data_IF_635564654069
#
_entry.id   IF_635564654069
#
_cell.length_a   1.000
_cell.length_b   1.000
_cell.length_c   1.000
_cell.angle_alpha   90.00
_cell.angle_beta   90.00
_cell.angle_gamma   90.00
#
_symmetry.space_group_name_H-M   'P 1'
#
loop_
_entity.id
_entity.type
_entity.pdbx_description
1 polymer ?
#
# COMPACT_ATOMS: atom_id res chain seq x y z
N UNK A 1 0.62 11.76 4.98
CA UNK A 1 -1.09 11.01 4.70
C UNK A 1 -1.42 10.24 5.74
N UNK A 2 -2.65 10.59 5.85
CA UNK A 2 -3.53 10.77 7.10
C UNK A 2 -3.86 8.90 7.43
N UNK A 3 -3.91 8.09 8.27
CA UNK A 3 -4.28 7.01 8.56
C UNK A 3 -5.51 6.06 7.80
N UNK A 4 -6.16 6.83 7.77
CA UNK A 4 -7.71 6.47 7.01
C UNK A 4 -7.19 6.23 5.16
N UNK A 5 -6.97 7.98 4.70
CA UNK A 5 -6.58 7.78 3.23
C UNK A 5 -4.96 6.71 2.94
N UNK A 6 -4.14 6.40 4.08
CA UNK A 6 -3.27 5.20 3.29
C UNK A 6 -4.15 3.66 3.32
N UNK A 7 -5.00 3.94 4.28
CA UNK A 7 -5.91 2.47 4.13
C UNK A 7 -6.56 2.31 3.21
N UNK A 8 -6.98 3.26 2.53
CA UNK A 8 -8.04 3.04 1.20
C UNK A 8 -6.92 2.77 0.08
N UNK A 9 -5.74 3.60 0.41
CA UNK A 9 -4.77 3.30 -0.69
C UNK A 9 -3.94 2.28 -0.61
N UNK A 10 -3.70 1.48 -0.17
CA UNK A 10 -3.76 0.15 -0.03
C UNK A 10 -4.28 -0.75 -0.16
N UNK A 11 -5.79 -0.21 0.21
CA UNK A 11 -7.08 -1.80 -0.14
C UNK A 11 -7.05 -1.56 -1.63
N UNK A 12 -6.93 -0.13 -2.76
CA UNK A 12 -6.59 -0.15 -4.13
C UNK A 12 -5.68 -0.40 -4.43
N UNK A 13 -4.28 -0.63 -3.85
CA UNK A 13 -3.28 -1.68 -4.81
C UNK A 13 -3.39 -2.94 -4.44
N UNK A 14 -4.43 -3.39 -3.52
CA UNK A 14 -5.18 -4.97 -2.80
C UNK A 14 -5.59 -5.56 -4.45
N UNK A 15 -6.40 -4.61 -4.81
CA UNK A 15 -7.64 -4.73 -5.47
C UNK A 15 -7.24 -4.57 -6.79
N UNK A 16 -6.47 -3.67 -7.55
CA UNK A 16 -6.08 -3.75 -8.66
C UNK A 16 -4.49 -3.40 -9.33
N UNK A 17 -3.84 -3.54 -7.94
CA UNK A 17 -2.10 -3.81 -8.51
C UNK A 17 -2.08 -4.94 -9.24
N UNK A 18 -0.38 -4.76 -8.98
CA UNK A 18 0.31 -6.46 -9.98
C UNK A 18 0.42 -7.71 -8.67
N UNK A 19 0.32 -8.58 -9.28
CA UNK A 19 0.39 -9.69 -8.01
C UNK A 19 1.42 -9.56 -7.04
N UNK A 20 2.26 -8.87 -6.97
CA UNK A 20 3.46 -8.68 -6.01
C UNK A 20 3.45 -7.76 -5.23
N UNK A 21 2.63 -6.11 -5.72
CA UNK A 21 1.89 -4.85 -5.45
C UNK A 21 1.13 -5.78 -4.17
N UNK A 22 0.07 -6.17 -4.62
CA UNK A 22 -1.26 -6.90 -3.97
C UNK A 22 -0.61 -7.66 -2.73
N UNK A 23 0.25 -8.73 -2.87
CA UNK A 23 1.02 -9.07 -1.54
C UNK A 23 1.11 -8.23 -0.78
N UNK A 24 2.56 -7.52 -0.93
CA UNK A 24 3.08 -6.70 -0.38
C UNK A 24 1.73 -5.96 0.42
N UNK A 25 0.87 -5.11 -0.52
CA UNK A 25 0.03 -4.50 0.33
C UNK A 25 -0.76 -5.08 1.57
N UNK A 26 -1.44 -6.00 1.59
CA UNK A 26 -1.77 -7.06 2.59
C UNK A 26 -0.88 -7.27 3.43
N UNK A 27 0.48 -7.19 3.36
CA UNK A 27 0.98 -7.63 4.57
C UNK A 27 1.81 -5.90 5.53
N UNK A 28 1.60 -5.09 4.34
CA UNK A 28 1.34 -3.78 5.24
C UNK A 28 0.49 -3.60 5.53
N UNK A 29 -1.02 -4.02 5.20
CA UNK A 29 -2.61 -3.59 5.93
C UNK A 29 -2.25 -4.61 6.83
N UNK A 30 -1.90 -5.30 7.08
CA UNK A 30 -1.55 -6.24 8.75
C UNK A 30 -0.81 -5.63 10.02
N UNK A 31 0.26 -5.62 8.80
CA UNK A 31 1.50 -4.70 9.56
C UNK A 31 1.04 -3.52 10.28
N UNK A 32 0.29 -2.67 9.57
CA UNK A 32 0.07 -1.11 9.96
C UNK A 32 -1.47 -1.60 10.83
N UNK A 33 -2.22 -2.11 11.02
CA UNK A 33 -3.06 -2.64 12.38
C UNK A 33 -2.60 -3.58 13.26
N UNK A 34 -1.22 -4.17 13.48
CA UNK A 34 -0.99 -4.48 14.53
C UNK A 34 -0.29 -3.11 15.28
N UNK A 35 0.36 -2.54 14.46
CA UNK A 35 1.31 -1.73 14.49
C UNK A 35 1.29 -0.04 13.83
N UNK A 36 0.17 0.62 14.20
CA UNK A 36 -0.40 1.99 13.61
C UNK A 36 0.76 2.87 13.25
N UNK A 37 1.88 2.56 13.91
CA UNK A 37 3.38 3.93 14.09
C UNK A 37 4.44 3.10 13.62
N UNK A 38 4.49 1.95 12.97
CA UNK A 38 5.64 1.21 12.33
C UNK A 38 6.42 1.52 11.69
N UNK A 39 7.23 2.92 11.44
CA UNK A 39 7.73 3.48 10.92
C UNK A 39 8.28 2.99 9.52
N UNK A 40 8.78 1.79 9.32
CA UNK A 40 9.33 1.07 8.40
C UNK A 40 8.17 0.65 8.13
N UNK A 41 6.62 0.07 7.76
CA UNK A 41 5.43 -0.28 7.53
C UNK A 41 4.84 0.92 6.93
N UNK A 42 5.15 2.04 7.29
CA UNK A 42 4.50 3.85 6.85
C UNK A 42 5.21 3.85 5.74
N UNK A 43 6.28 3.68 5.95
CA UNK A 43 7.76 3.99 4.88
C UNK A 43 7.59 2.93 3.69
N UNK A 44 7.33 2.13 3.90
CA UNK A 44 6.91 1.08 3.17
C UNK A 44 5.85 1.51 2.37
N UNK A 45 5.00 1.58 2.69
CA UNK A 45 3.40 1.78 2.00
C UNK A 45 3.20 2.94 1.44
N UNK A 46 4.17 3.74 2.00
CA UNK A 46 4.48 5.44 0.96
C UNK A 46 4.79 5.05 -0.09
N UNK A 47 6.35 4.26 -0.26
CA UNK A 47 6.82 3.91 -1.30
C UNK A 47 5.72 2.91 -2.61
N UNK A 48 5.36 1.96 -1.68
CA UNK A 48 4.20 1.12 -2.42
C UNK A 48 3.12 1.46 -3.24
N UNK A 49 2.10 2.77 -2.68
CA UNK A 49 1.64 3.34 -3.42
C UNK A 49 2.09 4.53 -4.28
N UNK A 50 3.50 4.89 -4.06
CA UNK A 50 4.12 5.66 -5.17
C UNK A 50 4.16 4.63 -6.84
N UNK A 51 4.55 3.47 -6.15
CA UNK A 51 4.88 2.77 -6.96
C UNK A 51 3.93 2.17 -8.09
N UNK A 52 2.63 2.03 -7.28
CA UNK A 52 1.64 1.51 -7.87
C UNK A 52 0.58 2.92 -8.68
N UNK A 53 1.08 4.29 -8.53
CA UNK A 53 0.53 5.29 -9.15
C UNK A 53 1.16 5.97 -10.00
N UNK A 54 2.74 5.30 -10.52
CA UNK A 54 3.35 5.95 -11.14
C UNK A 54 3.80 4.61 -12.42
N UNK A 55 3.15 3.50 -11.93
CA UNK A 55 3.33 2.20 -13.23
C UNK A 55 2.50 2.47 -14.55
N UNK A 56 3.88 2.29 -15.53
CA UNK A 56 2.70 2.92 -16.92
C UNK A 56 2.51 1.57 -17.13
N UNK A 57 2.34 0.06 -16.74
CA UNK A 57 1.88 -0.70 -16.71
C UNK A 57 0.31 -0.90 -16.57
N UNK A 58 0.32 -0.22 -15.27
CA UNK A 58 -1.62 -0.34 -14.33
C UNK A 58 -2.43 0.81 -15.27
N UNK A 59 -2.66 -0.09 -16.71
CA UNK A 59 -4.18 -0.09 -17.30
C UNK A 59 -5.37 0.56 -16.26
N UNK A 60 -5.56 1.63 -16.14
CA UNK A 60 -6.62 2.38 -15.11
C UNK A 60 -7.68 2.72 -16.12
#
# INVERSE_FOLDING_TARGET
>A
MEASERHRRLSEVVECGDPAQQAQARLLLEALAARPDDAAALEAAALLVDAYLNDPYLTR
#
